data_IF_617273288693
#
_entry.id   IF_617273288693
#
_cell.length_a   1.000
_cell.length_b   1.000
_cell.length_c   1.000
_cell.angle_alpha   90.00
_cell.angle_beta   90.00
_cell.angle_gamma   90.00
#
_symmetry.space_group_name_H-M   'P 1'
#
loop_
_entity.id
_entity.type
_entity.pdbx_description
1 polymer ?
#
# COMPACT_ATOMS: atom_id res chain seq x y z
N UNK A 1 -4.20 -9.80 -6.52
CA UNK A 1 -4.55 -10.66 -5.29
C UNK A 1 -5.28 -9.48 -4.37
N UNK A 2 -6.81 -9.24 -4.26
CA UNK A 2 -7.13 -8.03 -2.87
C UNK A 2 -7.16 -8.55 -1.31
N UNK A 3 -6.55 -8.13 -0.86
CA UNK A 3 -6.27 -7.78 0.56
C UNK A 3 -7.34 -6.44 1.12
N UNK A 4 -8.00 -7.05 2.46
CA UNK A 4 -8.08 -5.83 3.14
C UNK A 4 -7.45 -6.16 4.44
N UNK A 5 -6.72 -4.85 4.69
CA UNK A 5 -6.06 -3.97 5.88
C UNK A 5 -7.28 -4.15 6.65
N UNK A 6 -6.73 -3.81 7.80
CA UNK A 6 -7.66 -3.74 8.88
C UNK A 6 -6.88 -2.84 10.03
N UNK A 7 -7.88 -1.68 10.69
CA UNK A 7 -7.11 -1.08 11.71
C UNK A 7 -5.90 -0.53 11.47
N UNK A 8 -5.75 0.08 10.27
CA UNK A 8 -4.05 0.33 9.84
C UNK A 8 -3.90 1.82 9.76
N UNK A 9 -2.73 2.22 10.44
CA UNK A 9 -2.87 4.03 10.07
C UNK A 9 -2.05 4.80 8.87
N UNK A 10 -3.21 5.40 8.48
CA UNK A 10 -3.64 6.28 7.63
C UNK A 10 -2.41 7.45 6.95
N UNK A 11 -1.76 7.36 6.38
CA UNK A 11 -0.78 8.21 6.16
C UNK A 11 -0.85 8.75 4.40
N UNK A 12 -0.38 10.17 3.98
CA UNK A 12 -0.48 10.72 2.90
C UNK A 12 -1.28 10.16 2.13
N UNK A 13 -2.85 10.75 2.79
CA UNK A 13 -3.69 10.53 1.59
C UNK A 13 -4.26 11.30 0.60
N UNK A 14 -4.10 10.64 -0.66
CA UNK A 14 -4.76 11.93 -1.97
C UNK A 14 -6.16 11.16 -2.17
N UNK A 15 -6.63 10.82 -1.34
CA UNK A 15 -8.29 9.71 -1.53
C UNK A 15 -9.39 10.75 -2.44
N UNK A 16 -9.35 11.79 -2.41
CA UNK A 16 -10.37 12.80 -2.79
C UNK A 16 -10.09 13.58 -4.52
N UNK A 17 -8.97 13.80 -3.97
CA UNK A 17 -8.23 14.35 -5.61
C UNK A 17 -7.14 13.81 -5.72
N UNK A 18 -6.87 13.16 -7.55
CA UNK A 18 -5.60 12.99 -7.51
C UNK A 18 -4.60 13.67 -7.64
N UNK A 19 -3.06 13.01 -7.04
CA UNK A 19 -1.86 13.96 -7.19
C UNK A 19 -0.97 13.24 -7.32
N UNK A 20 0.01 13.98 -8.04
CA UNK A 20 1.25 13.83 -8.44
C UNK A 20 2.38 13.54 -7.54
N UNK A 21 2.94 12.30 -7.51
CA UNK A 21 4.25 11.94 -6.50
C UNK A 21 5.43 13.01 -6.43
N UNK A 22 6.23 13.92 -6.20
CA UNK A 22 7.07 15.59 -6.71
C UNK A 22 6.73 15.75 -7.69
N UNK A 23 5.22 15.97 -8.32
CA UNK A 23 5.35 16.58 -9.48
C UNK A 23 5.73 15.69 -10.63
N UNK A 24 5.88 14.75 -10.53
CA UNK A 24 6.10 13.83 -11.85
C UNK A 24 5.17 12.64 -11.63
N UNK A 25 5.10 11.83 -13.10
CA UNK A 25 4.13 11.37 -13.69
C UNK A 25 2.75 11.78 -13.48
N UNK A 26 2.16 10.32 -13.99
CA UNK A 26 0.43 11.24 -13.86
C UNK A 26 -0.04 11.61 -12.56
N UNK A 27 -1.56 11.96 -12.37
CA UNK A 27 -2.04 12.13 -11.34
C UNK A 27 -2.79 10.82 -10.85
N UNK A 28 -2.74 10.47 -9.76
CA UNK A 28 -3.28 9.58 -9.05
C UNK A 28 -3.68 9.78 -7.73
N UNK A 29 -4.41 8.66 -7.22
CA UNK A 29 -5.57 8.52 -6.16
C UNK A 29 -4.12 7.45 -5.18
N UNK A 30 -3.68 7.84 -3.84
CA UNK A 30 -2.85 7.28 -2.79
C UNK A 30 -3.23 7.50 -1.75
N UNK A 31 -2.49 6.21 -1.12
CA UNK A 31 -2.24 6.71 0.56
C UNK A 31 -1.09 5.75 0.68
N UNK A 32 -0.68 5.78 2.10
CA UNK A 32 0.30 5.09 2.68
C UNK A 32 -0.69 4.22 3.82
N UNK A 33 -0.15 2.81 4.14
CA UNK A 33 -1.11 2.19 5.09
C UNK A 33 0.12 1.64 6.28
N UNK A 34 0.28 2.45 7.45
CA UNK A 34 1.59 1.93 8.46
C UNK A 34 0.54 0.61 9.20
N UNK A 35 1.38 -0.30 9.47
CA UNK A 35 1.56 -1.67 10.18
C UNK A 35 2.33 -1.74 11.44
N UNK A 36 2.06 -2.42 12.36
CA UNK A 36 2.69 -2.37 13.52
C UNK A 36 3.78 -3.78 13.45
N UNK A 37 5.12 -3.33 13.41
CA UNK A 37 5.59 -4.98 13.55
C UNK A 37 5.41 -6.10 14.10
N UNK A 38 4.06 -5.87 14.97
CA UNK A 38 3.33 -7.22 15.58
C UNK A 38 1.99 -7.20 14.97
N UNK A 39 1.68 -6.51 13.97
CA UNK A 39 0.55 -6.14 13.18
C UNK A 39 -0.18 -7.59 12.47
N UNK A 40 -1.27 -8.21 13.34
CA UNK A 40 -1.81 -9.43 12.97
C UNK A 40 -1.70 -9.75 11.38
N UNK A 41 -2.27 -9.25 10.54
CA UNK A 41 -2.21 -9.53 9.37
C UNK A 41 -0.65 -9.30 8.24
N UNK A 42 0.41 -8.84 9.35
CA UNK A 42 1.83 -8.95 8.79
C UNK A 42 2.28 -11.06 8.20
N UNK A 43 1.41 -11.58 8.49
CA UNK A 43 1.84 -12.64 8.24
C UNK A 43 1.26 -13.12 6.98
N UNK A 44 -0.13 -13.11 6.66
CA UNK A 44 -1.56 -12.86 5.96
C UNK A 44 -0.46 -12.25 4.18
N UNK A 45 0.04 -11.07 4.80
CA UNK A 45 0.20 -10.32 3.60
C UNK A 45 1.61 -10.65 2.77
N UNK A 46 2.32 -10.99 3.91
CA UNK A 46 3.53 -11.60 3.16
C UNK A 46 3.18 -13.72 2.67
N UNK A 47 2.71 -13.90 3.11
CA UNK A 47 2.14 -14.90 2.31
C UNK A 47 1.84 -14.76 0.76
N UNK A 48 0.86 -13.57 0.83
CA UNK A 48 0.15 -13.27 -0.21
C UNK A 48 1.25 -12.65 -1.14
N UNK A 49 2.20 -12.14 -1.16
CA UNK A 49 3.39 -11.85 -1.83
C UNK A 49 4.11 -13.17 -1.92
N UNK A 50 4.57 -13.71 -1.39
CA UNK A 50 4.57 -15.08 -1.83
C UNK A 50 4.30 -16.18 -3.18
N UNK A 51 3.33 -16.19 -2.67
CA UNK A 51 2.22 -16.86 -3.69
C UNK A 51 1.95 -16.16 -4.57
N UNK A 52 1.98 -14.84 -5.09
CA UNK A 52 1.70 -14.62 -6.22
C UNK A 52 3.56 -14.13 -6.64
N UNK A 53 4.08 -13.94 -6.03
CA UNK A 53 5.36 -14.22 -6.38
C UNK A 53 5.74 -15.96 -7.21
N UNK A 54 5.41 -16.45 -6.50
CA UNK A 54 5.53 -18.01 -6.98
C UNK A 54 4.08 -18.03 -8.19
N UNK A 55 3.48 -18.18 -8.71
CA UNK A 55 2.54 -17.78 -10.10
C UNK A 55 2.97 -17.12 -10.73
N UNK A 56 3.95 -15.91 -10.85
CA UNK A 56 4.36 -15.04 -11.80
C UNK A 56 5.15 -15.66 -12.14
N UNK A 57 6.62 -15.86 -10.99
CA UNK A 57 7.95 -16.08 -11.52
C UNK A 57 8.73 -17.41 -11.62
N UNK A 58 7.43 -18.51 -10.93
CA UNK A 58 7.96 -19.76 -10.65
C UNK A 58 9.65 -19.87 -10.08
N UNK A 59 9.57 -20.91 -10.41
CA UNK A 59 11.10 -21.54 -10.21
C UNK A 59 12.34 -20.54 -10.10
N UNK A 60 11.94 -18.80 -10.66
CA UNK A 60 12.89 -17.50 -10.52
C UNK A 60 12.30 -16.77 -9.17
N UNK A 61 11.31 -17.25 -8.55
CA UNK A 61 10.90 -16.36 -7.82
C UNK A 61 11.79 -16.10 -6.63
N UNK A 62 13.00 -17.29 -6.21
CA UNK A 62 13.46 -17.11 -4.84
C UNK A 62 14.74 -15.93 -5.66
N UNK A 63 15.21 -15.81 -6.84
CA UNK A 63 16.45 -15.27 -7.39
C UNK A 63 15.40 -13.43 -7.42
N UNK A 64 14.22 -13.56 -7.89
CA UNK A 64 13.36 -12.19 -7.98
C UNK A 64 13.52 -11.95 -6.77
N UNK A 65 12.83 -12.66 -6.01
CA UNK A 65 12.56 -12.21 -4.50
C UNK A 65 13.58 -11.75 -3.78
N UNK A 66 14.91 -11.85 -3.94
CA UNK A 66 16.03 -11.08 -3.24
C UNK A 66 16.64 -10.08 -4.03
N UNK A 67 16.09 -9.88 -5.50
CA UNK A 67 16.28 -8.73 -6.30
C UNK A 67 15.45 -7.48 -5.55
N UNK A 68 14.54 -7.62 -5.88
CA UNK A 68 13.24 -6.82 -5.40
C UNK A 68 12.94 -6.38 -4.33
N UNK A 69 13.45 -7.40 -3.05
CA UNK A 69 13.55 -7.14 -2.15
C UNK A 69 14.75 -6.37 -1.29
N UNK A 70 15.95 -6.16 -2.58
CA UNK A 70 17.08 -5.45 -1.68
C UNK A 70 16.98 -4.33 -2.38
N UNK A 71 15.98 -3.75 -3.60
CA UNK A 71 15.66 -2.43 -3.96
C UNK A 71 14.79 -1.77 -3.30
N UNK A 72 14.12 -2.34 -2.15
CA UNK A 72 12.51 -1.96 -1.79
C UNK A 72 11.56 -2.01 -3.00
N UNK A 73 11.34 -2.78 -3.38
CA UNK A 73 10.27 -2.84 -4.69
C UNK A 73 9.07 -4.04 -4.27
N UNK A 74 9.09 -4.35 -3.19
CA UNK A 74 8.07 -5.50 -2.34
C UNK A 74 6.97 -4.02 -2.37
N UNK A 75 5.60 -4.43 -1.98
CA UNK A 75 4.08 -3.52 -1.59
C UNK A 75 4.69 -3.40 -0.67
N UNK A 76 5.20 -4.33 0.49
CA UNK A 76 5.43 -4.30 1.94
C UNK A 76 6.53 -3.81 2.47
N UNK A 77 6.75 -2.22 2.61
CA UNK A 77 8.19 -2.18 2.72
C UNK A 77 8.25 -1.46 4.45
N UNK A 78 10.14 -1.11 4.86
CA UNK A 78 10.36 -1.10 5.91
C UNK A 78 10.34 0.22 6.27
N UNK A 79 9.37 0.40 7.02
CA UNK A 79 9.13 1.86 7.60
C UNK A 79 10.33 2.54 8.20
N UNK A 80 11.25 2.02 8.35
CA UNK A 80 12.59 2.67 8.94
C UNK A 80 13.28 3.59 8.02
N UNK A 81 13.20 3.69 6.20
CA UNK A 81 13.08 4.53 5.37
C UNK A 81 12.53 5.53 5.31
N UNK A 82 11.63 6.10 6.50
CA UNK A 82 11.12 7.33 6.49
C UNK A 82 10.85 7.73 7.79
N UNK A 83 11.47 7.22 8.38
CA UNK A 83 11.68 7.12 9.98
C UNK A 83 11.50 8.48 10.51
N UNK A 84 11.58 9.55 9.62
CA UNK A 84 11.85 10.97 10.00
C UNK A 84 9.85 11.36 10.07
N UNK A 85 9.51 10.48 9.54
CA UNK A 85 7.16 10.55 9.82
C UNK A 85 7.11 10.14 10.51
N UNK A 86 6.26 10.49 11.65
CA UNK A 86 5.48 9.91 12.96
C UNK A 86 5.05 9.00 12.23
N UNK A 87 4.87 7.16 13.23
CA UNK A 87 4.68 6.09 13.03
C UNK A 87 5.28 5.17 12.35
N UNK A 88 6.36 5.87 11.18
CA UNK A 88 6.96 5.03 10.47
C UNK A 88 8.15 4.01 10.94
N UNK A 89 9.07 4.79 11.86
CA UNK A 89 10.02 3.96 12.73
C UNK A 89 9.73 2.63 13.50
N UNK A 90 10.58 1.70 13.30
CA UNK A 90 10.49 0.54 13.79
C UNK A 90 8.97 -0.20 13.55
N UNK A 91 8.42 -0.07 11.98
CA UNK A 91 6.70 -0.37 11.55
C UNK A 91 6.92 -0.54 10.54
N UNK A 92 6.76 -1.37 9.40
CA UNK A 92 5.95 -1.43 8.26
C UNK A 92 4.98 -0.71 7.64
N UNK A 93 5.09 -0.32 6.03
CA UNK A 93 3.89 0.46 5.48
C UNK A 93 3.80 -0.55 3.88
N UNK A 94 2.55 -0.45 3.04
CA UNK A 94 2.25 -0.46 2.07
C UNK A 94 1.81 0.72 1.31
N UNK A 95 2.32 1.67 0.41
CA UNK A 95 2.13 2.14 -0.09
C UNK A 95 1.04 1.99 -1.85
N UNK A 96 -0.31 2.45 -1.40
CA UNK A 96 -0.69 2.17 -2.45
C UNK A 96 -1.85 2.95 -3.11
N UNK A 97 -1.78 3.05 -5.09
CA UNK A 97 -1.89 3.97 -6.18
C UNK A 97 -2.54 3.34 -6.81
N UNK A 98 -3.74 4.33 -7.38
CA UNK A 98 -4.80 3.99 -8.12
C UNK A 98 -4.81 5.45 -9.14
N UNK A 99 -5.12 4.98 -10.72
CA UNK A 99 -5.96 6.74 -11.07
C UNK A 99 -7.87 5.99 -11.19
N UNK A 100 -7.93 5.68 -10.44
CA UNK A 100 -9.65 5.36 -10.21
C UNK A 100 -9.79 5.76 -8.96
N UNK A 101 -10.62 6.66 -8.39
CA UNK A 101 -11.01 6.93 -7.10
C UNK A 101 -11.78 6.14 -6.49
N UNK A 102 -10.75 5.67 -5.07
CA UNK A 102 -11.48 5.41 -3.77
C UNK A 102 -12.86 5.24 -3.74
N UNK A 103 -13.99 4.68 -3.28
CA UNK A 103 -14.97 5.31 -2.62
C UNK A 103 -14.68 5.72 -1.26
N UNK A 104 -15.04 6.10 -0.60
CA UNK A 104 -14.58 6.54 0.88
C UNK A 104 -15.64 6.51 1.99
N UNK A 105 -15.80 5.80 2.98
CA UNK A 105 -16.85 5.80 3.68
C UNK A 105 -16.40 6.04 5.28
N UNK A 106 -17.78 6.49 5.99
CA UNK A 106 -17.47 6.77 7.28
C UNK A 106 -17.31 5.33 8.12
N UNK A 107 -17.54 5.71 9.52
CA UNK A 107 -16.89 4.66 10.55
C UNK A 107 -18.31 3.31 10.52
N UNK A 108 -19.49 3.79 10.26
CA UNK A 108 -20.52 2.84 10.36
C UNK A 108 -20.63 2.17 8.73
N UNK A 109 -19.19 2.54 7.83
CA UNK A 109 -19.24 1.70 6.46
C UNK A 109 -20.17 1.96 5.74
N UNK A 110 -21.09 2.82 5.46
CA UNK A 110 -22.52 3.19 4.53
C UNK A 110 -22.31 5.05 4.58
N UNK A 111 -21.96 5.34 5.29
CA UNK A 111 -22.08 7.04 4.96
C UNK A 111 -21.06 6.90 3.76
N UNK A 112 -21.07 7.66 2.60
CA UNK A 112 -20.22 8.06 1.75
C UNK A 112 -19.12 9.20 1.98
N UNK A 113 -18.19 9.38 2.21
CA UNK A 113 -17.64 10.43 2.45
C UNK A 113 -17.39 11.33 1.24
N UNK A 114 -17.04 12.77 1.49
CA UNK A 114 -16.56 14.22 0.82
C UNK A 114 -15.35 14.51 1.40
N UNK A 115 -14.82 15.61 0.38
CA UNK A 115 -13.46 16.32 1.08
C UNK A 115 -13.86 16.67 1.89
N UNK A 116 -15.03 17.81 1.86
CA UNK A 116 -15.60 18.26 3.04
C UNK A 116 -15.81 18.03 4.42
N UNK A 117 -15.95 16.97 4.35
CA UNK A 117 -16.14 15.89 5.71
C UNK A 117 -15.14 16.15 6.64
N UNK A 118 -14.20 16.51 5.96
CA UNK A 118 -12.29 16.44 6.92
C UNK A 118 -11.86 15.05 7.32
N UNK A 119 -12.36 14.07 6.72
CA UNK A 119 -12.15 12.52 7.11
C UNK A 119 -12.02 11.83 6.05
N UNK A 120 -11.35 10.89 5.91
CA UNK A 120 -10.57 10.77 6.99
C UNK A 120 -9.03 10.91 6.80
N UNK A 121 -8.69 11.30 7.86
CA UNK A 121 -6.99 12.33 8.10
C UNK A 121 -5.66 11.51 8.05
N UNK A 122 -4.60 12.54 7.69
CA UNK A 122 -3.77 11.64 8.13
C UNK A 122 -3.13 11.27 9.52
N UNK A 123 -2.72 10.14 9.74
CA UNK A 123 -2.99 9.74 11.75
C UNK A 123 -4.41 9.08 11.88
N UNK A 124 -5.25 8.85 11.31
CA UNK A 124 -6.39 8.02 11.97
C UNK A 124 -6.08 6.72 11.35
N UNK A 125 -6.90 5.86 11.88
CA UNK A 125 -6.73 4.73 11.66
C UNK A 125 -8.27 4.06 10.66
N UNK A 126 -7.86 3.30 9.85
CA UNK A 126 -8.81 3.54 8.83
C UNK A 126 -8.74 1.62 8.32
N UNK A 127 -10.05 0.77 8.21
CA UNK A 127 -9.96 -0.10 6.99
C UNK A 127 -9.80 0.10 5.44
N UNK A 128 -8.90 -0.79 5.22
CA UNK A 128 -8.58 0.10 3.67
C UNK A 128 -8.52 -1.44 2.68
N UNK A 129 -9.33 -1.40 1.34
CA UNK A 129 -9.03 -2.58 0.50
C UNK A 129 -7.86 -2.05 -0.68
N UNK A 130 -6.95 -2.98 -0.98
CA UNK A 130 -5.66 -2.99 -1.60
C UNK A 130 -6.20 -3.96 -2.70
N UNK A 131 -5.03 -3.84 -3.44
CA UNK A 131 -4.71 -5.07 -4.66
C UNK A 131 -3.40 -5.47 -4.85
N UNK A 132 -3.17 -6.25 -4.50
CA UNK A 132 -1.16 -6.63 -4.27
C UNK A 132 -1.42 -7.20 -6.31
N UNK A 133 -0.39 -6.76 -6.82
CA UNK A 133 -0.08 -7.08 -8.47
C UNK A 133 1.46 -7.33 -8.42
N UNK A 134 1.85 -8.09 -9.54
CA UNK A 134 3.42 -8.18 -9.41
C UNK A 134 3.13 -7.30 -11.19
N UNK A 135 4.47 -6.48 -11.12
CA UNK A 135 4.95 -5.70 -12.11
C UNK A 135 6.11 -6.60 -12.87
N UNK A 136 6.18 -6.59 -13.93
CA UNK A 136 7.32 -7.04 -14.93
C UNK A 136 7.43 -6.58 -16.64
N UNK A 137 7.93 -5.49 -16.38
CA UNK A 137 7.67 -4.58 -17.71
C UNK A 137 9.73 -4.18 -17.73
N UNK A 138 9.57 -3.27 -18.62
CA UNK A 138 11.22 -2.11 -18.81
C UNK A 138 11.46 -1.33 -17.79
N UNK A 139 10.73 -1.15 -16.55
CA UNK A 139 10.97 -0.51 -15.51
C UNK A 139 11.33 -1.29 -14.31
N UNK A 140 11.51 -2.64 -14.69
CA UNK A 140 11.67 -3.85 -13.74
C UNK A 140 10.75 -5.09 -13.46
N UNK A 141 11.06 -5.49 -12.24
CA UNK A 141 10.12 -6.45 -11.33
C UNK A 141 9.85 -5.99 -9.83
N UNK A 142 8.76 -5.88 -9.44
CA UNK A 142 7.83 -5.51 -8.24
C UNK A 142 6.94 -6.10 -8.16
N UNK A 143 6.54 -6.15 -6.74
CA UNK A 143 4.99 -6.33 -6.10
C UNK A 143 4.62 -5.02 -5.31
N UNK A 144 3.46 -4.26 -6.43
CA UNK A 144 2.48 -3.34 -6.23
C UNK A 144 1.49 -3.42 -5.09
N UNK A 145 0.94 -2.20 -4.97
CA UNK A 145 -0.43 -2.34 -4.31
C UNK A 145 -1.32 -1.37 -5.07
N UNK A 146 -2.38 -1.77 -5.44
CA UNK A 146 -3.46 -0.71 -6.34
C UNK A 146 -4.37 -0.63 -4.93
N UNK A 147 -4.43 0.74 -4.77
CA UNK A 147 -5.88 1.22 -3.97
C UNK A 147 -6.84 0.85 -4.61
N UNK A 148 -8.03 0.60 -3.64
CA UNK A 148 -9.27 0.43 -4.36
C UNK A 148 -10.76 1.16 -3.49
#
# INVERSE_FOLDING_TARGET
MKIRLNNVRLAFPSLFVATTVQGQGEPAFSASFILTSDHPQLAEIRAAMEKMGVEKWGAKWPQVKKEIESKDRMALHDGDLKAEYAGYEGNFYISARNKTRPTVFDRDGKTALIQADGRPYAGCYVNAAIELWCQDNSYGKRINASLR
#
